data_IF_436991275014
#
_entry.id   IF_436991275014
#
_cell.length_a   1.000
_cell.length_b   1.000
_cell.length_c   1.000
_cell.angle_alpha   90.00
_cell.angle_beta   90.00
_cell.angle_gamma   90.00
#
_symmetry.space_group_name_H-M   'P 1'
#
loop_
_entity.id
_entity.type
_entity.pdbx_description
1 polymer ?
#
# COMPACT_ATOMS: atom_id res chain seq x y z
N UNK A 1 -10.90 -2.51 -22.45
CA UNK A 1 -10.25 -3.35 -21.71
C UNK A 1 -10.97 -3.72 -20.91
N UNK A 2 -11.30 -5.20 -20.79
CA UNK A 2 -11.88 -5.58 -19.44
C UNK A 2 -10.61 -5.83 -18.52
N UNK A 3 -10.82 -5.37 -17.53
CA UNK A 3 -9.67 -6.21 -16.44
C UNK A 3 -10.34 -7.03 -16.14
N UNK A 4 -9.65 -8.32 -16.55
CA UNK A 4 -10.10 -9.87 -16.42
C UNK A 4 -9.10 -10.16 -14.89
N UNK A 5 -9.64 -10.08 -13.78
CA UNK A 5 -8.94 -10.16 -12.44
C UNK A 5 -8.63 -11.81 -12.31
N UNK A 6 -7.39 -12.23 -12.81
CA UNK A 6 -6.61 -12.90 -12.10
C UNK A 6 -5.98 -12.83 -10.69
N UNK A 7 -6.53 -13.88 -10.10
CA UNK A 7 -6.37 -13.58 -8.39
C UNK A 7 -4.92 -14.04 -8.10
N UNK A 8 -4.51 -15.13 -9.02
CA UNK A 8 -3.18 -15.90 -8.82
C UNK A 8 -1.89 -14.94 -9.26
N UNK A 9 -1.94 -14.19 -10.17
CA UNK A 9 -1.36 -13.67 -10.91
C UNK A 9 -0.71 -12.09 -10.04
N UNK A 10 0.67 -12.04 -9.94
CA UNK A 10 1.29 -11.26 -8.82
C UNK A 10 1.51 -9.78 -9.60
N UNK A 11 0.94 -8.48 -9.23
CA UNK A 11 1.26 -7.59 -9.99
C UNK A 11 2.15 -6.54 -9.81
N UNK A 12 2.72 -6.11 -9.97
CA UNK A 12 3.87 -4.91 -9.73
C UNK A 12 3.60 -3.67 -10.32
N UNK A 13 3.79 -2.77 -9.87
CA UNK A 13 3.28 -1.56 -9.53
C UNK A 13 4.49 -0.97 -9.43
N UNK A 14 5.40 0.24 -10.75
CA UNK A 14 6.57 1.15 -11.19
C UNK A 14 5.83 2.23 -11.33
N UNK A 15 5.83 3.17 -9.92
CA UNK A 15 5.97 4.54 -9.55
C UNK A 15 7.04 5.48 -9.97
N UNK A 16 6.92 6.80 -10.16
CA UNK A 16 7.83 7.55 -10.28
C UNK A 16 7.64 8.60 -8.69
N UNK A 17 9.15 8.43 -8.09
CA UNK A 17 8.78 8.57 -6.61
C UNK A 17 9.06 11.02 -6.71
N UNK A 18 9.44 11.41 -7.98
CA UNK A 18 8.94 12.72 -8.56
C UNK A 18 8.70 13.35 -9.67
N UNK A 19 7.99 14.05 -10.11
CA UNK A 19 7.44 14.46 -11.27
C UNK A 19 8.38 15.11 -12.93
N UNK A 20 9.16 14.17 -12.53
CA UNK A 20 10.31 14.37 -13.85
C UNK A 20 10.38 13.37 -14.72
N UNK A 21 11.21 13.66 -16.03
CA UNK A 21 11.21 12.84 -16.91
C UNK A 21 12.07 11.97 -16.01
N UNK A 22 12.12 10.40 -16.80
CA UNK A 22 13.62 9.36 -16.29
C UNK A 22 14.59 9.67 -16.53
N UNK A 23 15.67 10.16 -15.50
CA UNK A 23 16.97 9.84 -16.38
C UNK A 23 17.37 8.23 -16.95
N UNK A 24 18.13 8.24 -18.01
CA UNK A 24 18.65 6.87 -18.90
C UNK A 24 19.88 6.43 -17.64
N UNK A 25 20.47 7.06 -17.59
CA UNK A 25 21.32 7.08 -16.63
C UNK A 25 21.31 6.75 -14.81
N UNK A 26 20.34 7.12 -14.21
CA UNK A 26 19.85 6.97 -12.43
C UNK A 26 18.18 6.36 -12.69
N UNK A 27 17.43 5.88 -13.60
CA UNK A 27 15.76 6.24 -13.59
C UNK A 27 15.63 5.59 -12.40
N UNK A 28 16.74 4.31 -12.00
CA UNK A 28 16.34 2.88 -10.83
C UNK A 28 16.35 3.65 -9.60
N UNK A 29 17.06 4.74 -8.97
CA UNK A 29 17.03 5.50 -8.28
C UNK A 29 15.37 6.26 -7.98
N UNK A 30 14.67 6.59 -9.21
CA UNK A 30 13.27 7.47 -9.06
C UNK A 30 12.69 6.76 -9.08
N UNK A 31 12.64 6.03 -9.56
CA UNK A 31 10.76 4.37 -9.26
C UNK A 31 11.43 3.88 -8.18
N UNK A 32 10.19 3.67 -7.39
CA UNK A 32 9.64 2.73 -6.42
C UNK A 32 9.23 1.60 -6.86
N UNK A 33 8.96 0.52 -6.50
CA UNK A 33 8.23 -0.78 -6.93
C UNK A 33 7.67 -1.44 -5.62
N UNK A 34 5.88 -1.79 -6.26
CA UNK A 34 5.30 -2.09 -5.08
C UNK A 34 4.91 -3.95 -5.93
N UNK A 35 4.84 -4.31 -4.64
CA UNK A 35 4.74 -6.34 -5.42
C UNK A 35 3.07 -6.90 -4.94
N UNK A 36 2.28 -6.58 -5.43
CA UNK A 36 0.89 -6.75 -5.26
C UNK A 36 0.22 -8.18 -5.19
N UNK A 37 0.15 -9.41 -4.33
CA UNK A 37 -0.82 -10.56 -4.55
C UNK A 37 -2.00 -10.43 -4.15
N UNK A 38 -2.72 -11.17 -4.80
CA UNK A 38 -4.08 -11.36 -4.54
C UNK A 38 -5.06 -10.52 -5.29
N UNK A 39 -6.66 -10.67 -4.38
CA UNK A 39 -7.39 -9.77 -5.27
C UNK A 39 -6.92 -7.94 -4.53
N UNK A 40 -7.23 -7.14 -5.04
CA UNK A 40 -7.16 -5.35 -4.60
C UNK A 40 -7.32 -5.46 -3.27
N UNK A 41 -8.68 -5.87 -2.28
CA UNK A 41 -8.87 -5.66 -1.14
C UNK A 41 -7.99 -6.33 -0.27
N UNK A 42 -7.60 -7.29 -0.35
CA UNK A 42 -6.79 -8.37 0.12
C UNK A 42 -5.17 -7.83 0.53
N UNK A 43 -4.93 -7.94 -0.94
CA UNK A 43 -3.53 -6.64 -0.71
C UNK A 43 -3.88 -5.09 -0.29
N UNK A 44 -4.73 -4.51 0.04
CA UNK A 44 -4.47 -2.72 0.76
C UNK A 44 -4.73 -3.71 1.82
N UNK A 45 -5.61 -4.55 2.98
CA UNK A 45 -5.46 -4.77 4.01
C UNK A 45 -4.62 -5.43 4.57
N UNK A 46 -3.77 -6.33 3.49
CA UNK A 46 -1.87 -6.61 3.88
C UNK A 46 -1.47 -5.50 4.05
N UNK A 47 -1.22 -4.51 3.07
CA UNK A 47 -0.69 -3.45 2.92
C UNK A 47 -0.73 -2.60 4.55
N UNK A 48 -2.16 -2.47 4.66
CA UNK A 48 -2.39 -1.60 5.68
C UNK A 48 -1.92 -2.51 7.26
N UNK A 49 -1.73 -3.52 7.70
CA UNK A 49 -1.86 -4.20 8.58
C UNK A 49 -0.26 -4.36 8.60
N UNK A 50 0.72 -4.77 7.41
CA UNK A 50 1.76 -5.87 7.98
C UNK A 50 2.63 -4.34 7.57
N UNK A 51 2.63 -3.07 6.93
CA UNK A 51 3.69 -2.31 6.37
C UNK A 51 3.46 -0.64 7.01
N UNK A 52 2.17 -0.24 6.55
CA UNK A 52 1.54 0.94 7.27
C UNK A 52 1.94 1.11 9.04
N UNK A 53 1.31 0.25 9.13
CA UNK A 53 1.26 -0.21 10.96
C UNK A 53 2.44 -0.03 11.47
N UNK A 54 3.28 -0.83 10.80
CA UNK A 54 4.58 -1.23 11.14
C UNK A 54 5.52 0.39 11.38
N UNK A 55 5.59 0.63 9.81
CA UNK A 55 5.81 2.32 9.84
C UNK A 55 5.69 3.42 10.74
N UNK A 56 4.82 3.67 11.08
CA UNK A 56 4.25 4.36 11.90
C UNK A 56 4.87 4.15 13.36
N UNK A 57 4.80 3.40 14.01
CA UNK A 57 4.83 2.44 14.89
C UNK A 57 6.97 2.38 15.25
N UNK A 58 7.66 2.62 14.42
CA UNK A 58 8.70 2.66 13.49
C UNK A 58 8.63 4.27 14.24
N UNK A 59 8.54 4.84 13.61
CA UNK A 59 8.71 6.26 13.63
C UNK A 59 8.46 7.06 14.93
N UNK A 60 9.66 8.31 15.27
CA UNK A 60 9.68 8.87 16.36
C UNK A 60 8.75 9.95 16.72
N UNK A 61 8.05 10.66 15.10
CA UNK A 61 7.48 11.68 14.81
C UNK A 61 5.66 11.49 15.56
N UNK A 62 5.73 11.77 17.02
CA UNK A 62 4.51 11.93 18.33
C UNK A 62 3.38 11.97 17.37
N UNK A 63 3.33 13.33 17.10
CA UNK A 63 1.56 13.94 16.76
C UNK A 63 1.42 13.84 15.36
N UNK A 64 2.12 13.94 14.41
CA UNK A 64 1.50 13.31 12.93
C UNK A 64 0.91 11.90 13.13
N UNK A 65 2.13 11.18 13.73
CA UNK A 65 1.95 9.55 14.11
C UNK A 65 0.41 9.23 14.27
N UNK A 66 0.03 10.05 15.65
CA UNK A 66 -1.56 9.97 16.33
C UNK A 66 -2.48 10.07 15.35
N UNK A 67 -2.49 11.05 14.36
CA UNK A 67 -3.80 10.95 13.46
C UNK A 67 -3.80 9.56 11.97
N UNK A 68 -2.78 9.62 11.88
CA UNK A 68 -2.35 8.20 10.97
C UNK A 68 -2.92 7.21 11.68
N UNK A 69 -2.67 6.70 12.96
CA UNK A 69 -2.88 5.61 13.36
C UNK A 69 -4.57 6.06 13.53
N UNK A 70 -5.01 6.51 13.72
CA UNK A 70 -6.40 6.89 13.64
C UNK A 70 -7.21 6.73 12.30
N UNK A 71 -6.38 6.88 11.16
CA UNK A 71 -7.03 6.57 9.90
C UNK A 71 -6.97 5.25 9.35
N UNK A 72 -5.74 4.34 9.77
CA UNK A 72 -5.48 3.37 9.66
C UNK A 72 -5.88 2.50 10.49
N UNK A 73 -6.47 2.41 11.61
CA UNK A 73 -7.50 1.82 13.12
C UNK A 73 -9.21 1.90 11.82
N UNK A 74 -8.98 2.97 11.47
CA UNK A 74 -10.92 2.90 10.94
C UNK A 74 -10.70 2.10 9.35
N UNK A 75 -9.69 2.25 8.73
CA UNK A 75 -9.51 1.46 7.61
C UNK A 75 -9.90 -0.21 8.24
N UNK A 76 -8.67 -0.35 8.95
CA UNK A 76 -8.91 -2.05 9.26
C UNK A 76 -10.45 -2.25 10.08
N UNK A 77 -11.21 -1.61 10.48
CA UNK A 77 -12.63 -1.55 10.70
C UNK A 77 -13.68 -1.72 10.03
N UNK A 78 -13.09 -0.73 8.69
CA UNK A 78 -14.26 -0.84 7.56
C UNK A 78 -13.67 -2.16 6.71
N UNK A 79 -12.69 -2.52 6.67
CA UNK A 79 -12.19 -3.71 5.66
C UNK A 79 -12.51 -4.84 6.80
N UNK A 80 -12.55 -5.32 7.50
CA UNK A 80 -12.99 -6.19 8.53
C UNK A 80 -14.65 -7.10 8.09
N UNK A 81 -14.25 -8.33 7.81
CA UNK A 81 -15.80 -8.72 6.84
C UNK A 81 -16.79 -8.37 8.41
N UNK A 82 -17.57 -7.67 7.89
CA UNK A 82 -19.14 -7.96 8.79
C UNK A 82 -19.41 -9.31 8.88
N UNK A 83 -19.13 -10.07 9.94
CA UNK A 83 -19.63 -11.16 10.33
C UNK A 83 -21.31 -11.09 10.15
N UNK A 84 -21.87 -11.15 9.26
CA UNK A 84 -23.39 -11.40 8.79
C UNK A 84 -23.23 -12.92 9.47
N UNK A 85 -23.80 -13.03 10.41
CA UNK A 85 -24.33 -14.69 11.11
C UNK A 85 -25.11 -15.31 9.63
#
# INVERSE_FOLDING_TARGET
MRNIHHPDLLRVIFYKLEAIALPLDNFKSKISVLSLRGRPTDALIRSVREIFKQAIENDSETSANSHLHTILNELEMIMEPKNDK
#
